data_IF_282016928149
#
_entry.id   IF_282016928149
#
_cell.length_a   1.000
_cell.length_b   1.000
_cell.length_c   1.000
_cell.angle_alpha   90.00
_cell.angle_beta   90.00
_cell.angle_gamma   90.00
#
_symmetry.space_group_name_H-M   'P 1'
#
loop_
_entity.id
_entity.type
_entity.pdbx_description
1 polymer ?
#
# COMPACT_ATOMS: atom_id res chain seq x y z
N UNK A 1 -20.02 49.58 8.46
CA UNK A 1 -19.62 50.33 6.97
C UNK A 1 -18.07 49.85 7.12
N UNK A 2 -17.82 48.55 7.69
CA UNK A 2 -16.82 47.80 7.98
C UNK A 2 -16.31 46.79 6.85
N UNK A 3 -17.82 45.94 5.82
CA UNK A 3 -16.94 44.92 5.65
C UNK A 3 -16.46 45.00 4.01
N UNK A 4 -16.51 45.91 3.21
CA UNK A 4 -15.71 45.89 1.90
C UNK A 4 -14.61 45.96 1.35
N UNK A 5 -13.57 45.82 2.19
CA UNK A 5 -12.05 46.29 1.95
C UNK A 5 -11.22 45.69 2.11
N UNK A 6 -11.48 43.86 2.46
CA UNK A 6 -10.47 43.12 2.11
C UNK A 6 -10.45 41.74 1.17
N UNK A 7 -10.57 42.15 -0.23
CA UNK A 7 -11.05 40.81 -1.03
C UNK A 7 -9.68 41.27 -2.09
N UNK A 8 -8.25 41.57 -1.60
CA UNK A 8 -7.00 41.90 -2.30
C UNK A 8 -5.90 41.07 -2.19
N UNK A 9 -5.94 39.93 -1.90
CA UNK A 9 -5.15 38.78 -0.83
C UNK A 9 -4.39 38.03 -2.37
N UNK A 10 -4.65 38.04 -3.28
CA UNK A 10 -3.59 37.46 -4.55
C UNK A 10 -3.37 38.02 -5.37
N UNK A 11 -2.42 38.70 -5.24
CA UNK A 11 -1.28 38.83 -6.42
C UNK A 11 -0.08 38.10 -6.18
N UNK A 12 -0.14 36.99 -7.21
CA UNK A 12 1.10 36.23 -7.19
C UNK A 12 0.49 34.72 -7.46
N UNK A 13 -0.18 34.85 -8.58
CA UNK A 13 -0.14 33.19 -9.35
C UNK A 13 -0.17 33.46 -10.55
N UNK A 14 0.90 33.88 -11.16
CA UNK A 14 1.64 34.00 -12.68
C UNK A 14 3.06 33.63 -12.65
N UNK A 15 3.46 32.33 -11.82
CA UNK A 15 4.56 31.29 -11.69
C UNK A 15 4.59 30.96 -13.95
N UNK A 16 5.16 32.40 -14.28
CA UNK A 16 5.90 31.79 -15.82
C UNK A 16 6.68 30.67 -15.22
N UNK A 17 5.91 29.56 -16.36
CA UNK A 17 6.93 27.90 -16.52
C UNK A 17 7.94 28.48 -17.55
N UNK A 18 9.22 29.38 -17.01
CA UNK A 18 10.52 29.42 -18.41
C UNK A 18 11.02 28.09 -18.11
N UNK A 19 10.66 27.33 -19.55
CA UNK A 19 11.33 26.04 -19.98
C UNK A 19 12.93 26.57 -20.21
N UNK A 20 13.61 26.36 -19.48
CA UNK A 20 15.25 26.72 -19.92
C UNK A 20 15.16 25.16 -21.06
N UNK A 21 15.05 25.34 -22.29
CA UNK A 21 16.01 23.58 -22.68
C UNK A 21 17.63 23.79 -22.80
N UNK A 22 17.85 23.18 -21.88
CA UNK A 22 19.54 22.95 -21.59
C UNK A 22 19.88 21.67 -22.29
N UNK A 23 20.99 20.58 -22.49
CA UNK A 23 21.16 19.76 -22.43
C UNK A 23 21.09 18.68 -21.79
N UNK A 24 20.64 19.30 -20.47
CA UNK A 24 20.47 18.27 -19.23
C UNK A 24 18.95 17.73 -19.23
N UNK A 25 18.11 18.45 -19.53
CA UNK A 25 16.55 18.42 -19.84
C UNK A 25 16.27 18.01 -20.77
N UNK A 26 16.93 17.83 -21.91
CA UNK A 26 16.86 17.05 -23.30
C UNK A 26 17.59 15.56 -22.56
N UNK A 27 18.59 15.64 -21.86
CA UNK A 27 18.83 14.10 -21.65
C UNK A 27 17.95 13.39 -20.01
N UNK A 28 17.71 14.45 -19.61
CA UNK A 28 16.54 13.53 -18.30
C UNK A 28 15.04 13.59 -19.19
N UNK A 29 14.63 14.40 -19.81
CA UNK A 29 13.28 14.00 -21.01
C UNK A 29 13.32 12.66 -21.39
N UNK A 30 14.74 12.62 -22.16
CA UNK A 30 14.74 11.12 -23.29
C UNK A 30 14.68 9.97 -22.64
N UNK A 31 15.32 10.26 -20.86
CA UNK A 31 15.31 9.11 -20.00
C UNK A 31 13.73 8.60 -19.58
N UNK A 32 13.13 9.89 -19.30
CA UNK A 32 12.01 9.54 -18.77
C UNK A 32 10.83 9.00 -19.77
N UNK A 33 11.07 9.44 -20.91
CA UNK A 33 10.33 9.01 -22.33
C UNK A 33 10.63 7.55 -22.13
N UNK A 34 12.45 7.27 -22.23
CA UNK A 34 12.40 5.59 -22.24
C UNK A 34 11.87 4.63 -21.57
N UNK A 35 12.10 5.32 -20.20
CA UNK A 35 11.17 4.42 -19.37
C UNK A 35 9.58 4.42 -19.03
N UNK A 36 9.22 5.73 -19.69
CA UNK A 36 7.66 5.32 -19.88
C UNK A 36 6.83 4.78 -21.55
N UNK A 37 8.10 4.28 -22.22
CA UNK A 37 7.42 3.04 -23.10
C UNK A 37 6.69 2.20 -22.97
N UNK A 38 6.99 0.86 -21.91
CA UNK A 38 6.07 0.36 -21.47
C UNK A 38 4.53 0.67 -20.79
N UNK A 39 4.61 2.17 -20.69
CA UNK A 39 3.03 2.64 -20.19
C UNK A 39 2.30 2.78 -21.37
N UNK A 40 3.21 3.65 -22.75
CA UNK A 40 2.40 3.88 -23.39
C UNK A 40 2.44 2.67 -24.44
N UNK A 41 3.00 1.49 -24.35
CA UNK A 41 2.62 0.27 -25.74
C UNK A 41 0.80 -0.21 -24.84
N UNK A 42 1.58 -0.12 -23.30
CA UNK A 42 0.27 -0.82 -22.71
C UNK A 42 -1.53 0.17 -22.96
N UNK A 43 -1.21 1.35 -23.27
CA UNK A 43 -2.31 2.06 -23.42
C UNK A 43 -2.73 1.86 -24.75
N UNK A 44 -1.83 1.26 -25.82
CA UNK A 44 -2.15 1.12 -27.01
C UNK A 44 -2.65 0.42 -27.37
N UNK A 45 -2.47 -0.86 -26.71
CA UNK A 45 -3.31 -2.16 -26.00
C UNK A 45 -4.39 -2.14 -26.05
N UNK A 46 -4.93 -1.64 -25.36
CA UNK A 46 -6.56 -0.95 -25.40
C UNK A 46 -7.38 -0.42 -26.25
N UNK A 47 -6.62 -0.42 -27.42
CA UNK A 47 -7.59 0.07 -28.54
C UNK A 47 -7.72 -1.25 -29.80
N UNK A 48 -6.95 -2.75 -29.25
CA UNK A 48 -6.67 -3.66 -29.83
C UNK A 48 -8.00 -4.35 -29.33
N UNK A 49 -8.56 -5.73 -30.17
CA UNK A 49 -9.53 -7.04 -30.39
C UNK A 49 -8.65 -7.34 -28.95
N UNK A 50 -9.42 -8.23 -27.97
CA UNK A 50 -8.69 -8.66 -26.80
C UNK A 50 -8.55 -10.18 -27.27
N UNK A 51 -7.45 -10.68 -26.87
CA UNK A 51 -7.06 -12.07 -27.53
C UNK A 51 -7.98 -13.07 -26.33
N UNK A 52 -7.63 -14.49 -26.84
CA UNK A 52 -8.25 -15.23 -26.11
C UNK A 52 -8.26 -15.74 -24.24
N UNK A 53 -7.06 -15.46 -24.02
CA UNK A 53 -6.38 -15.56 -22.65
C UNK A 53 -7.15 -14.42 -21.85
N UNK A 54 -7.24 -12.96 -22.58
CA UNK A 54 -8.23 -12.27 -21.63
C UNK A 54 -9.31 -12.08 -21.64
N UNK A 55 -9.90 -13.02 -22.44
CA UNK A 55 -11.54 -12.85 -22.39
C UNK A 55 -11.06 -14.34 -21.13
N UNK A 56 -10.43 -15.19 -20.98
CA UNK A 56 -10.41 -16.45 -20.27
C UNK A 56 -10.14 -15.31 -18.56
N UNK A 57 -9.45 -14.50 -18.59
CA UNK A 57 -9.01 -13.96 -17.53
C UNK A 57 -10.53 -13.15 -16.81
N UNK A 58 -11.12 -12.27 -17.66
CA UNK A 58 -12.11 -11.96 -17.50
C UNK A 58 -13.36 -12.48 -17.04
N UNK A 59 -12.98 -13.95 -17.63
CA UNK A 59 -14.77 -14.07 -17.51
C UNK A 59 -14.41 -15.02 -16.11
N UNK A 60 -12.75 -15.60 -15.69
CA UNK A 60 -12.55 -16.46 -14.52
C UNK A 60 -11.88 -15.92 -13.43
N UNK A 61 -11.29 -15.01 -13.54
CA UNK A 61 -10.51 -14.79 -12.02
C UNK A 61 -10.31 -13.22 -11.65
N UNK A 62 -10.68 -11.86 -12.90
CA UNK A 62 -10.83 -10.97 -12.87
C UNK A 62 -12.10 -10.28 -11.89
N UNK A 63 -13.16 -11.01 -11.56
CA UNK A 63 -13.78 -10.36 -10.88
C UNK A 63 -13.73 -10.32 -9.38
N UNK A 64 -12.99 -12.01 -8.85
CA UNK A 64 -12.53 -12.44 -7.73
C UNK A 64 -11.58 -11.46 -7.67
N UNK A 65 -10.62 -10.98 -8.39
CA UNK A 65 -9.20 -10.26 -7.89
C UNK A 65 -10.01 -9.33 -7.49
N UNK A 66 -10.66 -8.45 -8.12
CA UNK A 66 -10.99 -6.85 -7.76
C UNK A 66 -11.87 -6.77 -6.86
N UNK A 67 -12.69 -7.68 -6.00
CA UNK A 67 -13.31 -8.38 -4.85
C UNK A 67 -12.40 -8.71 -3.92
N UNK A 68 -11.32 -9.48 -3.71
CA UNK A 68 -10.71 -9.72 -2.97
C UNK A 68 -9.53 -8.60 -2.58
N UNK A 69 -8.92 -7.65 -3.58
CA UNK A 69 -8.04 -6.25 -3.48
C UNK A 69 -9.03 -5.75 -2.90
N UNK A 70 -10.39 -5.32 -2.77
CA UNK A 70 -11.32 -4.21 -2.23
C UNK A 70 -11.16 -4.43 -0.85
N UNK A 71 -11.38 -5.66 -0.67
CA UNK A 71 -11.86 -6.29 1.26
C UNK A 71 -10.54 -5.95 1.37
N UNK A 72 -9.60 -6.35 0.83
CA UNK A 72 -8.04 -6.37 1.30
C UNK A 72 -7.86 -4.77 1.68
N UNK A 73 -7.94 -3.97 1.09
CA UNK A 73 -7.71 -3.17 1.16
C UNK A 73 -8.68 -1.76 1.86
N UNK A 74 -10.20 -2.35 2.81
CA UNK A 74 -10.60 -1.86 3.28
C UNK A 74 -10.26 -2.52 4.84
N UNK A 75 -10.52 -3.78 4.96
CA UNK A 75 -9.82 -4.80 6.19
C UNK A 75 -8.47 -3.62 6.46
N UNK A 76 -7.35 -4.25 5.69
CA UNK A 76 -6.37 -3.34 5.93
C UNK A 76 -6.44 -1.73 6.80
N UNK A 77 -6.90 -1.16 5.96
CA UNK A 77 -7.24 0.04 5.48
C UNK A 77 -7.63 0.78 7.29
N UNK A 78 -8.67 0.31 7.29
CA UNK A 78 -9.23 0.40 8.84
C UNK A 78 -8.56 -0.24 9.98
N UNK A 79 -7.89 -1.45 9.79
CA UNK A 79 -7.09 -2.00 10.83
C UNK A 79 -6.38 -0.64 11.32
N UNK A 80 -5.22 -0.61 9.90
CA UNK A 80 -4.20 0.04 9.85
C UNK A 80 -4.17 1.64 10.74
N UNK A 81 -5.53 2.34 10.11
CA UNK A 81 -6.06 3.78 10.83
C UNK A 81 -6.07 3.26 12.17
N UNK A 82 -6.61 2.65 12.76
CA UNK A 82 -6.91 2.15 13.99
C UNK A 82 -5.85 1.89 14.69
N UNK A 83 -5.32 1.12 14.84
CA UNK A 83 -3.86 0.86 15.05
C UNK A 83 -2.74 1.95 14.97
N UNK A 84 -2.58 2.57 13.59
CA UNK A 84 -1.12 3.47 13.59
C UNK A 84 -2.09 5.12 14.36
N UNK A 85 -3.13 5.71 13.98
CA UNK A 85 -3.67 6.65 15.11
C UNK A 85 -3.72 6.50 16.60
N UNK A 86 -3.98 4.88 16.99
CA UNK A 86 -4.55 5.18 18.38
C UNK A 86 -2.55 5.33 18.68
N UNK A 87 -1.69 4.57 18.34
CA UNK A 87 -0.47 3.82 19.02
C UNK A 87 0.13 5.52 18.31
N UNK A 88 -0.01 6.51 17.42
CA UNK A 88 0.67 7.94 17.20
C UNK A 88 0.05 8.67 18.00
N UNK A 89 -1.45 8.69 18.70
CA UNK A 89 -1.88 9.82 19.41
C UNK A 89 -1.05 9.22 21.14
N UNK A 90 -1.36 7.93 21.38
CA UNK A 90 -0.79 7.83 23.01
C UNK A 90 0.85 8.41 22.51
N UNK A 91 1.67 8.20 21.54
CA UNK A 91 3.49 8.77 22.02
C UNK A 91 2.75 10.29 22.09
N UNK A 92 2.68 10.81 21.19
CA UNK A 92 2.40 12.12 20.77
C UNK A 92 1.62 13.34 22.17
N UNK A 93 0.57 12.58 22.84
CA UNK A 93 0.01 13.13 23.74
C UNK A 93 0.24 12.22 25.11
N UNK A 94 0.86 11.28 25.32
CA UNK A 94 1.44 11.06 26.51
C UNK A 94 2.72 10.90 26.88
N UNK A 95 3.78 11.53 27.92
CA UNK A 95 5.03 11.05 28.17
C UNK A 95 4.82 9.88 28.94
N UNK A 96 5.18 8.47 29.21
CA UNK A 96 5.36 7.04 29.74
C UNK A 96 7.20 6.75 29.66
N UNK A 97 7.40 6.01 30.57
CA UNK A 97 8.73 5.67 30.94
C UNK A 97 9.00 4.35 29.14
N UNK A 98 9.56 5.01 28.33
CA UNK A 98 9.85 3.89 27.26
C UNK A 98 9.51 4.82 26.41
N UNK A 99 8.87 6.07 25.79
CA UNK A 99 8.48 7.11 24.86
C UNK A 99 9.27 6.98 23.47
N UNK A 100 10.34 6.99 24.08
CA UNK A 100 11.47 7.18 23.52
C UNK A 100 11.91 5.88 22.37
N UNK A 101 11.41 4.89 23.22
CA UNK A 101 11.84 3.52 22.47
C UNK A 101 10.37 3.46 21.33
N UNK A 102 9.46 3.68 21.62
CA UNK A 102 8.18 3.49 21.05
C UNK A 102 8.23 4.49 19.59
N UNK A 103 8.54 6.19 19.86
CA UNK A 103 8.72 7.16 18.72
C UNK A 103 9.69 6.44 17.69
N UNK A 104 11.04 5.56 18.24
CA UNK A 104 11.87 5.37 17.26
C UNK A 104 11.48 4.04 16.63
N UNK A 105 10.81 2.93 17.26
CA UNK A 105 10.18 2.04 16.70
C UNK A 105 8.99 2.27 15.55
N UNK A 106 7.88 2.71 15.81
CA UNK A 106 7.06 3.28 14.67
C UNK A 106 7.25 3.13 13.48
N UNK A 107 9.48 4.10 13.37
CA UNK A 107 9.49 4.65 11.97
C UNK A 107 10.58 3.51 11.36
N UNK A 108 10.87 2.66 12.09
CA UNK A 108 11.18 1.02 11.70
C UNK A 108 10.73 0.25 10.42
N UNK A 109 9.60 0.37 10.75
CA UNK A 109 8.91 -0.61 10.01
C UNK A 109 9.26 -0.21 8.50
N UNK A 110 8.93 0.87 8.23
CA UNK A 110 9.50 1.80 6.87
C UNK A 110 10.67 1.19 5.81
N UNK A 111 11.52 0.99 6.85
CA UNK A 111 13.21 0.72 6.32
C UNK A 111 13.33 -0.73 5.82
N UNK A 112 12.05 -1.68 6.21
CA UNK A 112 12.16 -2.92 5.30
C UNK A 112 11.82 -2.92 4.10
N UNK A 113 11.98 -3.69 3.29
CA UNK A 113 11.56 -3.80 2.02
C UNK A 113 10.70 -5.15 2.13
N UNK A 114 9.35 -4.87 1.87
CA UNK A 114 7.77 -4.90 1.63
C UNK A 114 8.05 -6.32 1.50
N UNK A 115 8.82 -6.81 0.74
CA UNK A 115 8.87 -8.40 0.32
C UNK A 115 9.09 -9.45 1.19
N UNK A 116 10.68 -8.67 1.93
CA UNK A 116 11.44 -9.18 3.15
C UNK A 116 10.07 -9.73 4.10
N UNK A 117 9.10 -8.46 4.63
CA UNK A 117 7.99 -8.38 5.45
C UNK A 117 7.01 -9.53 5.26
N UNK A 118 6.98 -9.64 4.06
CA UNK A 118 5.48 -10.49 3.59
C UNK A 118 6.37 -11.86 3.36
N UNK A 119 7.28 -12.60 3.06
CA UNK A 119 7.63 -13.63 3.31
C UNK A 119 8.28 -14.09 5.06
N UNK A 120 8.46 -13.25 5.74
CA UNK A 120 8.58 -13.13 6.99
C UNK A 120 7.54 -13.63 7.51
N UNK A 121 6.42 -12.95 7.82
CA UNK A 121 4.75 -12.72 8.10
C UNK A 121 4.35 -14.50 7.33
N UNK A 122 4.41 -14.46 5.84
CA UNK A 122 3.98 -15.92 5.23
C UNK A 122 4.88 -17.23 6.30
N UNK A 123 6.13 -17.42 6.65
CA UNK A 123 6.82 -18.17 7.83
C UNK A 123 6.30 -17.87 9.32
N UNK A 124 5.99 -16.92 9.35
CA UNK A 124 5.38 -16.76 11.15
C UNK A 124 3.85 -17.31 10.98
N UNK A 125 2.93 -17.45 9.96
CA UNK A 125 1.62 -17.84 10.07
C UNK A 125 1.45 -18.90 9.45
N UNK A 126 2.75 -19.37 8.58
CA UNK A 126 2.44 -20.76 8.43
C UNK A 126 2.15 -22.25 9.16
N UNK A 127 1.70 -23.25 8.28
CA UNK A 127 1.49 -24.46 9.24
C UNK A 127 2.30 -24.86 10.34
N UNK A 128 3.42 -25.09 10.23
CA UNK A 128 4.94 -25.26 10.68
C UNK A 128 4.81 -24.09 11.73
N UNK A 129 4.68 -22.90 11.67
CA UNK A 129 4.93 -21.59 11.78
C UNK A 129 5.18 -21.36 13.39
N UNK A 130 5.82 -20.05 14.47
CA UNK A 130 5.68 -20.50 15.33
C UNK A 130 4.39 -20.10 16.00
N UNK A 131 3.65 -19.05 15.47
CA UNK A 131 2.07 -18.99 16.02
C UNK A 131 1.16 -20.27 16.22
N UNK A 132 1.72 -20.76 14.95
CA UNK A 132 0.23 -22.11 14.76
C UNK A 132 0.69 -23.25 15.90
N UNK A 133 2.19 -23.69 15.95
CA UNK A 133 3.11 -24.31 17.51
C UNK A 133 2.66 -23.28 18.34
N UNK A 134 2.40 -22.49 19.28
CA UNK A 134 2.00 -22.31 20.13
C UNK A 134 0.63 -21.98 20.29
N UNK A 135 -0.22 -21.91 19.29
CA UNK A 135 -1.84 -22.28 19.16
C UNK A 135 -2.29 -23.22 19.68
N UNK A 136 -1.23 -24.26 19.04
CA UNK A 136 -1.57 -26.16 19.03
C UNK A 136 -1.01 -26.27 20.45
N UNK A 137 -0.25 -26.10 20.83
CA UNK A 137 0.65 -26.48 22.40
C UNK A 137 -0.51 -25.64 23.57
N UNK A 138 -1.36 -24.44 23.38
CA UNK A 138 -2.03 -24.24 24.11
C UNK A 138 -3.38 -24.45 24.23
N UNK A 139 -4.23 -24.85 22.64
CA UNK A 139 -5.32 -25.37 22.88
C UNK A 139 -5.16 -26.57 22.83
N UNK A 140 -5.90 -27.90 23.67
CA UNK A 140 -5.80 -28.60 24.04
C UNK A 140 -6.05 -29.23 22.66
N UNK A 141 -5.53 -30.53 21.89
CA UNK A 141 -5.23 -30.93 20.54
C UNK A 141 -7.17 -31.03 19.75
N UNK A 142 -8.18 -30.63 20.28
CA UNK A 142 -9.40 -30.41 19.34
C UNK A 142 -9.84 -28.96 19.28
N UNK A 143 -9.60 -28.01 19.49
CA UNK A 143 -9.58 -26.55 19.07
C UNK A 143 -8.62 -26.50 18.16
N UNK A 144 -8.48 -26.82 17.06
CA UNK A 144 -7.48 -27.07 16.06
C UNK A 144 -8.27 -25.61 15.13
N UNK A 145 -8.10 -24.78 15.86
CA UNK A 145 -8.07 -23.33 14.63
C UNK A 145 -6.67 -23.30 13.67
N UNK A 146 -6.99 -24.13 12.87
CA UNK A 146 -6.34 -24.22 11.44
C UNK A 146 -6.47 -23.12 10.78
N UNK A 147 -5.57 -22.12 10.91
CA UNK A 147 -5.47 -20.69 11.01
C UNK A 147 -4.20 -20.78 9.51
N UNK A 148 -5.06 -21.73 8.89
CA UNK A 148 -3.94 -21.47 7.32
C UNK A 148 -4.29 -19.99 6.68
N UNK A 149 -3.75 -19.16 7.07
CA UNK A 149 -4.30 -17.86 6.62
C UNK A 149 -3.37 -17.54 5.25
N UNK A 150 -2.44 -19.04 4.78
CA UNK A 150 -2.07 -18.76 3.36
C UNK A 150 -3.30 -19.29 2.08
N UNK A 151 -4.24 -19.87 2.84
CA UNK A 151 -4.99 -21.09 2.05
C UNK A 151 -6.82 -20.19 2.28
N UNK A 152 -6.73 -18.95 3.27
CA UNK A 152 -8.18 -18.47 3.06
C UNK A 152 -8.42 -17.92 1.89
N UNK A 153 -9.91 -18.55 1.82
CA UNK A 153 -10.31 -17.57 0.46
C UNK A 153 -10.56 -16.18 0.15
N UNK A 154 -10.28 -15.84 0.55
CA UNK A 154 -9.96 -14.04 0.84
C UNK A 154 -8.87 -14.10 0.25
N UNK A 155 -7.63 -14.51 0.44
CA UNK A 155 -6.30 -14.41 0.41
C UNK A 155 -6.10 -15.15 -0.83
N UNK A 156 -6.06 -16.57 -1.39
CA UNK A 156 -6.13 -17.22 -2.35
C UNK A 156 -6.55 -16.43 -3.68
N UNK A 157 -5.77 -16.31 -4.73
CA UNK A 157 -6.37 -15.79 -6.27
C UNK A 157 -6.93 -16.74 -6.63
#
# INVERSE_FOLDING_TARGET
MIWAQKINVLPGLRRKIRFNINSWVLLASFIVFAISVPIFFVLLHIFEPPNEAWRHIVSTVLQRYVINTFLLMLGTGTLTIIIGVTTAWFVTAYKFPGHKFFSWSLILPLSFPTYIAAFTYAGIFDFTGPVQRILRTLGDGQLAFNLDVMNLPCLIL
#
